data_IF_107887160943
#
_entry.id   IF_107887160943
#
_cell.length_a   1.000
_cell.length_b   1.000
_cell.length_c   1.000
_cell.angle_alpha   90.00
_cell.angle_beta   90.00
_cell.angle_gamma   90.00
#
_symmetry.space_group_name_H-M   'P 1'
#
loop_
_entity.id
_entity.type
_entity.pdbx_description
1 polymer ?
#
# COMPACT_ATOMS: atom_id res chain seq x y z
N UNK A 1 -0.08 -7.68 22.89
CA UNK A 1 0.98 -7.10 22.30
C UNK A 1 0.54 -5.91 21.41
N UNK A 2 1.45 -4.58 21.43
CA UNK A 2 0.97 -3.96 20.74
C UNK A 2 1.57 -4.40 19.33
N UNK A 3 0.53 -4.14 18.00
CA UNK A 3 0.40 -4.46 16.96
C UNK A 3 2.15 -3.73 16.47
N UNK A 4 2.85 -3.65 16.26
CA UNK A 4 4.44 -2.65 16.17
C UNK A 4 3.87 -2.56 14.83
N UNK A 5 3.45 -0.75 14.27
CA UNK A 5 3.47 -0.31 12.51
C UNK A 5 4.59 0.09 12.33
N UNK A 6 4.79 0.10 10.71
CA UNK A 6 5.73 0.71 10.23
C UNK A 6 5.60 1.29 9.29
N UNK A 7 6.64 2.10 8.46
CA UNK A 7 6.29 2.68 7.32
C UNK A 7 6.63 1.92 6.02
N UNK A 8 5.95 1.33 5.06
CA UNK A 8 5.43 1.14 3.68
C UNK A 8 5.76 1.96 2.69
N UNK A 9 6.46 1.40 1.78
CA UNK A 9 6.17 2.19 0.26
C UNK A 9 5.26 0.94 -0.27
N UNK A 10 4.26 1.79 -1.30
CA UNK A 10 3.62 0.91 -2.29
C UNK A 10 4.62 1.67 -4.05
N UNK A 11 4.93 0.38 -4.88
CA UNK A 11 5.06 1.24 -5.88
C UNK A 11 4.24 -0.17 -7.27
N UNK A 12 4.03 0.65 -8.66
CA UNK A 12 3.74 -0.68 -9.61
C UNK A 12 3.64 0.41 -10.80
N UNK A 13 4.82 -0.27 -11.83
CA UNK A 13 4.81 0.12 -13.08
C UNK A 13 3.66 -0.25 -13.98
N UNK A 14 2.73 0.91 -13.97
CA UNK A 14 2.02 0.67 -15.01
C UNK A 14 2.29 1.02 -16.67
N UNK A 15 3.14 1.21 -16.97
CA UNK A 15 3.99 1.14 -18.23
C UNK A 15 3.78 2.62 -18.63
N UNK A 16 3.40 2.30 -20.01
CA UNK A 16 3.02 4.10 -20.74
C UNK A 16 2.04 4.46 -19.91
N UNK A 17 0.96 4.04 -19.24
CA UNK A 17 0.13 5.09 -18.18
C UNK A 17 0.37 5.62 -16.80
N UNK A 18 2.24 4.92 -16.83
CA UNK A 18 2.37 5.73 -15.66
C UNK A 18 2.89 4.72 -14.30
N UNK A 19 2.87 4.92 -13.59
CA UNK A 19 2.79 4.29 -11.83
C UNK A 19 1.90 4.75 -11.41
N UNK A 20 1.38 3.65 -9.90
CA UNK A 20 0.84 4.38 -8.34
C UNK A 20 2.20 4.02 -7.83
N UNK A 21 2.30 5.16 -6.76
CA UNK A 21 3.15 4.86 -5.36
C UNK A 21 1.91 5.38 -4.60
N UNK A 22 2.69 5.10 -3.47
CA UNK A 22 2.32 5.25 -2.02
C UNK A 22 3.29 5.06 -0.69
N UNK A 23 3.10 5.85 -0.08
CA UNK A 23 3.60 5.53 1.35
C UNK A 23 2.52 6.06 2.35
N UNK A 24 2.40 4.50 3.52
CA UNK A 24 1.48 3.90 4.33
C UNK A 24 1.81 3.51 5.53
N UNK A 25 1.06 3.41 6.73
CA UNK A 25 1.04 2.91 7.89
C UNK A 25 0.40 1.72 8.21
N UNK A 26 1.21 0.31 8.15
CA UNK A 26 0.84 -0.62 8.38
C UNK A 26 1.31 -1.21 9.54
N UNK A 27 0.98 -2.79 9.88
CA UNK A 27 1.56 -3.88 10.54
C UNK A 27 2.04 -4.90 9.46
N UNK A 28 3.26 -5.68 10.14
CA UNK A 28 3.44 -6.72 9.08
C UNK A 28 2.74 -7.51 9.18
N UNK A 29 2.13 -7.81 9.61
CA UNK A 29 0.50 -9.10 9.31
C UNK A 29 -0.35 -8.48 8.08
N UNK A 30 -0.99 -7.27 8.04
CA UNK A 30 -1.44 -6.60 7.60
C UNK A 30 -0.92 -6.47 5.96
N UNK A 31 0.18 -6.19 5.85
CA UNK A 31 1.08 -6.51 4.82
C UNK A 31 1.21 -7.89 4.19
N UNK A 32 1.28 -8.82 5.05
CA UNK A 32 1.50 -10.10 4.46
C UNK A 32 0.35 -10.94 3.94
N UNK A 33 -1.05 -10.05 4.59
CA UNK A 33 -2.35 -10.57 4.17
C UNK A 33 -2.65 -10.47 3.38
N UNK A 34 -1.80 -9.12 2.24
CA UNK A 34 -2.26 -8.64 1.03
C UNK A 34 -1.67 -9.37 -0.12
N UNK A 35 -0.29 -10.16 0.29
CA UNK A 35 0.60 -10.83 -1.01
C UNK A 35 -0.25 -11.66 -1.53
N UNK A 36 -0.54 -11.79 -3.03
CA UNK A 36 -1.33 -12.75 -3.20
C UNK A 36 -2.43 -12.13 -3.70
N UNK A 37 -2.98 -11.49 -3.58
CA UNK A 37 -4.33 -10.59 -3.74
C UNK A 37 -4.33 -9.88 -4.51
N UNK A 38 -5.56 -9.52 -5.45
CA UNK A 38 -5.67 -9.03 -6.45
C UNK A 38 -6.20 -7.77 -5.81
N UNK A 39 -5.77 -6.59 -6.24
CA UNK A 39 -5.80 -5.01 -5.92
C UNK A 39 -6.74 -4.28 -6.79
N UNK A 40 -7.81 -4.04 -6.96
CA UNK A 40 -8.67 -3.10 -7.96
C UNK A 40 -8.12 -1.34 -7.37
N UNK A 41 -8.00 -0.87 -8.70
CA UNK A 41 -7.75 0.76 -8.39
C UNK A 41 -8.85 1.02 -9.50
N UNK A 42 -9.29 0.85 -10.10
CA UNK A 42 -9.59 1.49 -11.07
C UNK A 42 -9.24 2.22 -12.36
N UNK A 43 -9.92 3.35 -12.55
CA UNK A 43 -9.39 4.22 -13.29
C UNK A 43 -8.83 5.74 -13.16
N UNK A 44 -7.62 5.13 -12.22
CA UNK A 44 -6.70 6.32 -11.33
C UNK A 44 -5.56 6.81 -12.05
N UNK A 45 -5.41 6.35 -13.01
CA UNK A 45 -4.30 7.02 -14.14
C UNK A 45 -4.90 7.85 -15.54
N UNK A 46 -5.81 8.18 -15.42
CA UNK A 46 -6.97 9.05 -16.15
C UNK A 46 -8.21 7.56 -16.92
N UNK A 47 -9.16 8.06 -17.65
CA UNK A 47 -9.98 7.71 -18.39
C UNK A 47 -9.80 6.65 -19.53
N UNK A 48 -10.39 5.61 -19.21
CA UNK A 48 -10.40 4.34 -19.93
C UNK A 48 -9.07 3.67 -19.28
N UNK A 49 -8.18 3.75 -18.12
CA UNK A 49 -6.75 3.24 -17.61
C UNK A 49 -7.15 2.80 -16.37
N UNK A 50 -7.73 1.53 -15.99
CA UNK A 50 -8.34 0.62 -14.99
C UNK A 50 -6.67 0.09 -14.94
N UNK A 51 -6.10 0.21 -13.62
CA UNK A 51 -5.60 -0.88 -13.02
C UNK A 51 -5.90 -2.00 -12.22
N UNK A 52 -5.55 -2.59 -12.05
CA UNK A 52 -5.24 -4.04 -11.20
C UNK A 52 -4.14 -4.24 -11.30
N UNK A 53 -3.97 -5.85 -10.38
CA UNK A 53 -3.06 -6.57 -10.06
C UNK A 53 -2.82 -7.50 -9.17
N UNK A 54 -2.40 -8.37 -9.12
CA UNK A 54 -2.20 -8.92 -8.08
C UNK A 54 -0.75 -8.42 -7.17
N UNK A 55 -1.04 -8.65 -6.16
CA UNK A 55 0.11 -7.88 -4.89
C UNK A 55 0.94 -8.18 -4.68
N UNK A 56 3.00 -8.39 -5.71
CA UNK A 56 3.95 -9.41 -6.05
C UNK A 56 4.41 -8.91 -4.51
N UNK A 57 5.66 -9.91 -4.10
CA UNK A 57 6.71 -9.71 -3.37
C UNK A 57 7.66 -8.53 -3.88
N UNK A 58 7.47 -7.25 -3.14
CA UNK A 58 8.73 -6.54 -3.34
C UNK A 58 7.73 -5.13 -4.27
N UNK A 59 6.47 -5.05 -4.26
CA UNK A 59 5.48 -4.18 -4.28
C UNK A 59 5.41 -3.42 -3.62
N UNK A 60 5.48 -3.91 -2.33
CA UNK A 60 5.16 -2.92 -0.83
C UNK A 60 6.71 -3.37 -0.54
N UNK A 61 7.34 -2.53 -0.14
CA UNK A 61 8.55 -2.55 0.27
C UNK A 61 8.29 -1.78 1.91
N UNK A 62 8.98 -2.31 2.86
CA UNK A 62 9.13 -1.64 4.40
C UNK A 62 10.24 -0.28 4.14
N UNK A 63 9.47 1.08 4.72
CA UNK A 63 11.25 1.94 4.77
C UNK A 63 12.09 1.81 6.03
N UNK A 64 13.37 1.86 5.89
CA UNK A 64 14.12 1.56 7.45
C UNK A 64 14.42 3.29 7.94
N UNK A 65 13.19 3.42 9.06
CA UNK A 65 12.62 4.50 9.68
C UNK A 65 12.25 3.59 11.13
N UNK A 66 12.66 4.31 12.45
CA UNK A 66 12.21 3.46 13.51
C UNK A 66 11.09 3.62 13.53
N UNK A 67 10.12 2.71 14.48
CA UNK A 67 8.81 2.42 14.60
C UNK A 67 7.85 3.67 15.30
N UNK A 68 9.66 4.29 16.38
CA UNK A 68 8.69 5.33 17.08
C UNK A 68 9.01 6.59 16.54
N UNK A 69 9.43 7.03 15.42
CA UNK A 69 9.21 7.82 14.49
C UNK A 69 7.68 8.03 13.59
N UNK A 70 7.48 6.68 13.00
CA UNK A 70 6.40 6.68 12.63
C UNK A 70 5.36 6.77 13.14
N UNK A 71 5.86 6.29 14.76
CA UNK A 71 4.22 6.72 15.71
C UNK A 71 4.54 7.95 15.95
N UNK A 72 5.63 8.52 16.30
CA UNK A 72 5.19 10.23 16.33
C UNK A 72 5.16 10.95 14.77
N UNK A 73 5.18 10.43 13.93
CA UNK A 73 4.48 10.94 12.42
C UNK A 73 2.90 11.17 12.15
N UNK A 74 2.58 9.77 12.54
CA UNK A 74 1.02 9.31 12.50
C UNK A 74 0.21 10.05 14.05
N UNK A 75 1.02 10.40 14.46
CA UNK A 75 0.09 11.44 15.35
C UNK A 75 -0.34 12.86 14.75
N UNK A 76 0.34 13.26 13.75
CA UNK A 76 0.05 14.63 12.92
C UNK A 76 -0.59 14.39 11.62
N UNK A 77 0.01 12.70 11.17
CA UNK A 77 -0.49 12.52 9.41
C UNK A 77 -1.52 11.37 9.51
N UNK A 78 -1.48 10.73 10.51
CA UNK A 78 -2.77 9.82 10.62
C UNK A 78 -1.63 8.08 9.80
N UNK A 79 -1.76 7.38 8.97
CA UNK A 79 -1.57 6.27 8.54
C UNK A 79 -1.33 6.29 7.30
N UNK A 80 -2.02 7.26 6.07
CA UNK A 80 -1.88 7.88 4.85
C UNK A 80 -1.21 8.71 4.88
N UNK A 81 0.13 8.19 4.40
CA UNK A 81 0.90 9.65 4.39
C UNK A 81 1.13 10.30 2.86
N UNK A 82 0.87 9.20 2.02
CA UNK A 82 1.02 9.85 0.40
C UNK A 82 0.52 8.82 -0.36
N UNK A 83 -0.24 9.06 -1.45
CA UNK A 83 -0.43 8.31 -2.73
C UNK A 83 -1.40 7.03 -2.31
N UNK A 84 -0.73 5.81 -3.02
CA UNK A 84 -2.07 4.89 -2.56
C UNK A 84 -1.52 3.80 -1.75
N UNK A 85 -2.64 3.41 -0.86
CA UNK A 85 -2.42 2.45 -0.13
C UNK A 85 -3.55 1.16 -0.29
N UNK A 86 -2.13 0.17 -1.18
CA UNK A 86 -3.13 -0.75 -1.69
C UNK A 86 -3.95 -1.99 -1.17
N UNK A 87 -3.74 -2.07 0.34
CA UNK A 87 -4.44 -2.53 1.48
C UNK A 87 -6.07 -1.70 1.39
N UNK A 88 -6.42 -1.17 1.17
CA UNK A 88 -7.54 0.00 0.60
C UNK A 88 -8.34 -0.87 -0.39
N UNK A 89 -7.67 -1.34 -1.17
CA UNK A 89 -8.43 -1.75 -2.44
C UNK A 89 -8.48 -3.27 -3.10
N UNK A 90 -7.88 -4.19 -1.73
CA UNK A 90 -8.14 -5.51 -1.93
C UNK A 90 -9.62 -6.16 -1.86
N UNK A 91 -10.45 -6.68 -2.50
CA UNK A 91 -11.56 -7.21 -2.76
C UNK A 91 -11.52 -8.35 -1.58
N UNK A 92 -12.27 -8.37 -0.47
CA UNK A 92 -12.84 -9.52 0.65
C UNK A 92 -13.61 -10.44 -0.20
N UNK A 93 -14.25 -9.85 -1.30
CA UNK A 93 -14.83 -11.12 -1.93
C UNK A 93 -14.65 -12.17 -2.52
N UNK A 94 -13.59 -12.63 -2.90
CA UNK A 94 -13.01 -13.66 -3.21
C UNK A 94 -12.76 -14.71 -2.87
N UNK A 95 -14.42 -14.89 -2.50
CA UNK A 95 -14.47 -16.47 -1.61
C UNK A 95 -15.59 -17.68 -2.31
#
# INVERSE_FOLDING_TARGET
>A
MENKKYLYRFYWDCGRSGYLEGLFVATEEEVSSVIGKEAYFGEVLGKHSEVYGEIEEGDITKVDISPEAVSEVSKHLGTEWSGFNPLEYINEDDE
#
